data_IF_490183302501
#
_entry.id   IF_490183302501
#
_cell.length_a   1.000
_cell.length_b   1.000
_cell.length_c   1.000
_cell.angle_alpha   90.00
_cell.angle_beta   90.00
_cell.angle_gamma   90.00
#
_symmetry.space_group_name_H-M   'P 1'
#
loop_
_entity.id
_entity.type
_entity.pdbx_description
1 polymer ?
#
# COMPACT_ATOMS: atom_id res chain seq x y z
N UNK A 1 9.59 61.19 -18.61
CA UNK A 1 8.87 60.27 -19.67
C UNK A 1 9.06 59.28 -18.65
N UNK A 2 8.29 59.23 -17.48
CA UNK A 2 9.27 58.44 -16.29
C UNK A 2 8.38 58.28 -15.16
N UNK A 3 6.84 58.42 -14.94
CA UNK A 3 6.28 57.99 -13.97
C UNK A 3 5.36 56.70 -14.06
N UNK A 4 5.13 55.82 -14.29
CA UNK A 4 4.28 54.81 -14.39
C UNK A 4 5.08 53.09 -14.40
N UNK A 5 5.66 53.18 -13.57
CA UNK A 5 5.77 51.80 -12.77
C UNK A 5 5.39 51.78 -11.65
N UNK A 6 4.00 51.59 -11.23
CA UNK A 6 3.31 51.30 -10.52
C UNK A 6 3.57 49.83 -9.49
N UNK A 7 4.17 49.52 -8.73
CA UNK A 7 4.49 48.61 -7.98
C UNK A 7 3.52 48.48 -7.35
N UNK A 8 2.82 47.30 -8.33
CA UNK A 8 1.29 46.71 -7.64
C UNK A 8 2.18 46.05 -6.59
N UNK A 9 2.38 46.12 -5.73
CA UNK A 9 2.96 45.60 -4.02
C UNK A 9 1.49 44.54 -3.94
N UNK A 10 1.43 43.48 -4.44
CA UNK A 10 0.60 42.11 -4.17
C UNK A 10 0.43 42.45 -2.11
N UNK A 11 -0.52 42.23 -1.91
CA UNK A 11 -1.22 42.77 -0.09
C UNK A 11 -1.21 41.54 -0.45
N UNK A 12 -0.08 40.80 0.14
CA UNK A 12 0.05 39.42 0.69
C UNK A 12 -0.59 39.52 2.12
N UNK A 13 -1.62 39.21 2.35
CA UNK A 13 -2.55 39.09 3.53
C UNK A 13 -1.84 38.38 4.40
N UNK A 14 -0.48 38.10 5.34
CA UNK A 14 -0.20 37.62 6.31
C UNK A 14 -0.85 36.88 6.72
N UNK A 15 -0.97 36.13 6.50
CA UNK A 15 -1.70 35.04 7.09
C UNK A 15 -1.38 34.70 8.58
N UNK A 16 -1.86 35.75 10.48
CA UNK A 16 -0.74 35.45 10.94
C UNK A 16 -1.06 33.98 11.11
N UNK A 17 0.82 33.71 11.85
CA UNK A 17 1.02 32.60 11.70
C UNK A 17 1.04 31.82 13.62
N UNK A 18 -0.41 31.06 13.04
CA UNK A 18 -0.73 30.16 13.98
C UNK A 18 0.67 29.44 14.40
N UNK A 19 0.25 29.13 15.76
CA UNK A 19 1.29 27.93 16.32
C UNK A 19 0.77 26.51 15.67
N UNK A 20 2.02 25.36 15.21
CA UNK A 20 2.16 24.80 14.80
C UNK A 20 0.60 23.64 15.01
N UNK A 21 0.50 23.57 16.52
CA UNK A 21 -0.79 22.68 16.85
C UNK A 21 -2.11 23.62 16.36
N UNK A 22 -2.04 24.35 16.09
CA UNK A 22 -3.62 25.37 15.95
C UNK A 22 -3.47 24.80 14.79
N UNK A 23 -2.63 24.81 13.63
CA UNK A 23 -2.61 25.03 12.09
C UNK A 23 -3.31 23.04 12.32
N UNK A 24 -2.29 22.17 13.04
CA UNK A 24 -2.51 20.65 12.87
C UNK A 24 -4.28 20.31 13.23
N UNK A 25 -4.75 21.15 14.47
CA UNK A 25 -6.14 20.87 14.73
C UNK A 25 -6.83 21.66 13.41
N UNK A 26 -6.56 22.78 12.96
CA UNK A 26 -7.63 23.10 11.46
C UNK A 26 -7.71 22.14 10.43
N UNK A 27 -6.50 21.57 10.39
CA UNK A 27 -6.24 20.18 9.48
C UNK A 27 -6.56 19.04 9.75
N UNK A 28 -6.82 18.69 10.81
CA UNK A 28 -7.82 17.71 11.16
C UNK A 28 -9.17 17.74 11.41
N UNK A 29 -9.45 18.68 11.60
CA UNK A 29 -11.18 19.40 11.81
C UNK A 29 -11.24 19.29 10.14
N UNK A 30 -10.32 20.07 9.03
CA UNK A 30 -11.27 19.52 7.77
C UNK A 30 -10.86 18.13 6.72
N UNK A 31 -9.87 17.51 7.26
CA UNK A 31 -9.36 16.46 6.47
C UNK A 31 -9.56 15.14 7.31
N UNK A 32 -10.11 14.91 8.35
CA UNK A 32 -10.57 14.17 8.82
C UNK A 32 -12.18 13.48 8.88
N UNK A 33 -12.19 12.17 8.37
CA UNK A 33 -13.51 12.07 8.42
C UNK A 33 -14.04 11.37 9.99
N UNK A 34 -14.61 11.99 10.37
CA UNK A 34 -15.13 11.74 11.90
C UNK A 34 -15.99 10.62 11.95
N UNK A 35 -16.88 10.43 10.40
CA UNK A 35 -17.78 9.62 10.69
C UNK A 35 -16.79 7.62 10.06
N UNK A 36 -15.82 7.93 10.14
CA UNK A 36 -14.77 6.55 10.26
C UNK A 36 -15.19 6.19 8.42
N UNK A 37 -15.55 6.77 7.57
CA UNK A 37 -16.05 6.11 6.21
C UNK A 37 -14.79 5.82 5.25
N UNK A 38 -14.48 4.78 5.10
CA UNK A 38 -13.24 4.39 4.33
C UNK A 38 -13.61 5.29 3.00
N UNK A 39 -12.43 6.09 2.92
CA UNK A 39 -12.24 6.79 1.66
C UNK A 39 -11.74 5.82 0.36
N UNK A 40 -12.07 5.88 -0.74
CA UNK A 40 -12.03 5.14 -1.88
C UNK A 40 -11.68 5.37 -3.04
N UNK A 41 -10.46 6.57 -2.60
CA UNK A 41 -9.57 7.10 -3.49
C UNK A 41 -8.48 7.66 -2.64
N UNK A 42 -7.22 7.24 -3.25
CA UNK A 42 -6.12 8.22 -2.59
C UNK A 42 -5.72 9.52 -2.88
N UNK A 43 -6.60 10.12 -3.49
CA UNK A 43 -6.25 11.70 -4.23
C UNK A 43 -5.83 12.12 -3.11
N UNK A 44 -5.01 13.56 -3.57
CA UNK A 44 -4.97 14.28 -2.60
C UNK A 44 -5.71 15.51 -2.69
N UNK A 45 -5.97 15.58 -0.92
CA UNK A 45 -7.34 16.52 -0.70
C UNK A 45 -6.35 18.42 -1.34
N UNK A 46 -7.36 19.06 -1.72
CA UNK A 46 -7.74 20.33 -2.52
C UNK A 46 -6.79 21.21 -1.08
N UNK A 47 -6.67 20.96 0.51
CA UNK A 47 -5.88 22.05 1.16
C UNK A 47 -4.87 21.66 0.99
N UNK A 48 -3.77 20.22 0.62
CA UNK A 48 -2.61 20.27 0.62
C UNK A 48 -1.93 20.38 -0.61
N UNK A 49 -2.45 21.40 -1.49
CA UNK A 49 -2.76 21.81 -2.73
C UNK A 49 -2.04 23.36 -2.63
N UNK A 50 -2.36 24.10 -1.96
CA UNK A 50 -2.15 24.89 -1.94
C UNK A 50 -0.95 25.64 -1.56
N UNK A 51 -0.01 25.23 -0.85
CA UNK A 51 1.17 25.33 -0.58
C UNK A 51 1.98 24.17 -0.24
N UNK A 52 3.74 24.28 -0.77
CA UNK A 52 4.29 23.33 -0.10
C UNK A 52 4.65 22.92 1.42
N UNK A 53 3.90 23.92 2.70
CA UNK A 53 4.43 23.88 3.38
C UNK A 53 3.04 23.09 4.36
N UNK A 54 2.10 24.35 3.82
CA UNK A 54 0.60 23.18 4.11
C UNK A 54 0.35 21.97 4.06
N UNK A 55 1.03 21.28 2.74
CA UNK A 55 1.51 19.71 2.30
C UNK A 55 1.79 19.20 3.27
N UNK A 56 3.34 19.78 3.91
CA UNK A 56 4.06 18.85 4.88
C UNK A 56 3.72 18.37 5.97
N UNK A 57 2.74 19.19 6.48
CA UNK A 57 2.16 19.44 7.54
C UNK A 57 0.69 18.51 7.79
N UNK A 58 -0.07 19.00 6.31
CA UNK A 58 -1.88 18.04 6.48
C UNK A 58 -1.56 17.07 5.69
N UNK A 59 -0.79 16.42 5.08
CA UNK A 59 -0.93 14.99 4.41
C UNK A 59 -0.32 14.01 5.39
N UNK A 60 0.27 14.29 6.11
CA UNK A 60 0.21 13.33 7.33
C UNK A 60 -1.07 12.92 8.19
N UNK A 61 -1.19 14.18 8.42
CA UNK A 61 -2.74 13.95 8.92
C UNK A 61 -3.98 13.16 8.53
N UNK A 62 -4.34 13.59 7.17
CA UNK A 62 -4.84 12.98 6.20
C UNK A 62 -4.71 11.72 5.58
N UNK A 63 -3.73 11.03 5.31
CA UNK A 63 -3.48 9.76 5.29
C UNK A 63 -3.38 8.70 6.76
N UNK A 64 -2.95 9.86 7.44
CA UNK A 64 -2.88 8.37 9.04
C UNK A 64 -3.69 8.65 9.88
N UNK A 65 -4.90 9.27 9.42
CA UNK A 65 -5.60 9.41 10.59
C UNK A 65 -7.10 9.19 9.77
N UNK A 66 -7.48 9.06 8.85
CA UNK A 66 -8.64 7.94 7.65
C UNK A 66 -7.83 6.86 7.47
N UNK A 67 -9.48 6.03 7.41
CA UNK A 67 -9.38 4.55 6.16
C UNK A 67 -9.18 4.92 5.16
N UNK A 68 -8.35 4.13 4.24
CA UNK A 68 -8.42 4.08 2.39
C UNK A 68 -8.97 2.71 2.51
N UNK A 69 -10.09 2.38 1.17
CA UNK A 69 -10.32 1.27 0.81
C UNK A 69 -10.33 1.40 -0.64
N UNK A 70 -9.39 0.30 -0.92
CA UNK A 70 -8.87 0.05 -2.36
C UNK A 70 -10.23 -1.36 -2.74
N UNK A 71 -10.97 -0.90 -3.70
CA UNK A 71 -11.61 -1.87 -4.56
C UNK A 71 -10.73 -2.73 -5.07
N UNK A 72 -10.48 -4.08 -5.35
CA UNK A 72 -9.84 -5.05 -6.42
C UNK A 72 -10.84 -5.56 -6.97
N UNK A 73 -10.46 -4.88 -8.33
CA UNK A 73 -11.81 -5.48 -9.99
C UNK A 73 -11.76 -7.45 -9.44
N UNK A 74 -12.57 -7.78 -9.48
CA UNK A 74 -12.72 -9.49 -9.71
C UNK A 74 -11.80 -9.80 -11.26
N UNK A 75 -11.21 -10.86 -10.90
CA UNK A 75 -10.45 -11.56 -12.21
C UNK A 75 -11.20 -12.04 -13.21
N UNK A 76 -12.68 -12.03 -13.21
CA UNK A 76 -13.09 -12.74 -13.93
C UNK A 76 -13.81 -11.33 -14.85
N UNK A 77 -13.25 -9.83 -14.63
CA UNK A 77 -13.80 -8.90 -14.91
C UNK A 77 -13.08 -8.73 -16.29
N UNK A 78 -13.47 -8.32 -17.73
CA UNK A 78 -12.81 -8.27 -18.40
C UNK A 78 -11.80 -7.15 -18.51
N UNK A 79 -10.30 -6.79 -18.39
CA UNK A 79 -9.57 -5.68 -17.75
C UNK A 79 -8.95 -6.07 -16.95
N UNK A 80 -9.07 -6.84 -15.80
CA UNK A 80 -8.43 -6.89 -14.43
C UNK A 80 -6.87 -6.88 -14.36
N UNK A 81 -6.21 -7.72 -15.46
CA UNK A 81 -4.79 -8.02 -15.56
C UNK A 81 -4.37 -6.58 -15.10
N UNK A 82 -4.62 -5.49 -16.15
CA UNK A 82 -4.17 -3.84 -16.11
C UNK A 82 -4.63 -3.01 -14.61
N UNK A 83 -5.27 -3.60 -14.17
CA UNK A 83 -5.57 -2.57 -13.02
C UNK A 83 -5.07 -3.83 -11.19
N UNK A 84 -4.95 -4.82 -11.58
CA UNK A 84 -3.87 -5.82 -10.77
C UNK A 84 -2.60 -5.02 -10.83
N UNK A 85 -1.95 -4.90 -11.83
CA UNK A 85 -0.69 -4.54 -12.49
C UNK A 85 -0.63 -2.78 -11.66
N UNK A 86 -1.77 -1.73 -11.84
CA UNK A 86 -1.56 -0.80 -11.14
C UNK A 86 -1.99 -0.60 -10.09
N UNK A 87 -2.56 -1.49 -9.11
CA UNK A 87 -2.67 -2.06 -7.38
C UNK A 87 -1.27 -2.69 -7.15
N UNK A 88 -0.68 -3.18 -7.54
CA UNK A 88 0.67 -3.58 -7.78
C UNK A 88 1.80 -2.79 -7.42
N UNK A 89 1.72 -1.90 -8.65
CA UNK A 89 2.51 -1.12 -8.65
C UNK A 89 2.05 0.38 -7.64
N UNK A 90 1.18 0.31 -7.20
CA UNK A 90 0.60 1.08 -6.16
C UNK A 90 1.23 1.32 -5.16
N UNK A 91 1.61 -0.15 -4.70
CA UNK A 91 2.33 -0.68 -3.41
C UNK A 91 3.49 -0.57 -3.55
N UNK A 92 4.32 -0.66 -4.41
CA UNK A 92 5.49 -0.19 -4.66
C UNK A 92 5.85 0.70 -4.52
N UNK A 93 4.63 1.99 -4.49
CA UNK A 93 5.52 3.49 -4.27
C UNK A 93 5.33 3.50 -2.66
N UNK A 94 4.28 3.22 -2.17
CA UNK A 94 4.29 2.78 -0.42
C UNK A 94 5.48 2.76 0.08
N UNK A 95 6.29 1.63 -0.48
CA UNK A 95 7.59 0.51 0.09
C UNK A 95 8.89 1.99 -0.42
N UNK A 96 8.58 2.29 -1.36
CA UNK A 96 9.97 2.91 -1.71
C UNK A 96 9.97 4.33 -1.09
N UNK A 97 9.64 5.02 -0.65
CA UNK A 97 9.65 5.91 0.52
C UNK A 97 10.54 6.18 1.47
N UNK A 98 11.75 5.52 1.17
CA UNK A 98 12.35 5.68 2.71
C UNK A 98 12.89 7.49 2.88
N UNK A 99 13.14 7.33 4.12
CA UNK A 99 13.55 8.70 4.89
C UNK A 99 15.13 9.31 4.08
N UNK A 100 15.33 10.59 3.03
CA UNK A 100 15.16 11.32 2.34
C UNK A 100 15.73 10.58 0.50
N UNK A 101 14.98 10.36 0.25
CA UNK A 101 14.78 9.82 -0.61
C UNK A 101 14.22 10.71 -2.02
N UNK A 102 14.83 11.38 -3.35
CA UNK A 102 14.08 12.14 -3.94
C UNK A 102 12.48 12.39 -4.39
N UNK A 103 12.07 11.09 -3.98
CA UNK A 103 10.87 10.82 -4.34
C UNK A 103 9.99 10.74 -2.94
N UNK A 104 9.88 11.61 -2.34
CA UNK A 104 8.86 11.33 -1.19
C UNK A 104 7.10 10.88 -1.32
N UNK A 105 7.05 9.64 -1.21
CA UNK A 105 5.34 9.35 -1.23
C UNK A 105 5.06 9.90 0.35
N UNK A 106 3.59 10.60 0.30
CA UNK A 106 2.72 10.97 0.98
C UNK A 106 1.83 9.41 1.31
N UNK A 107 2.27 8.75 0.43
CA UNK A 107 1.24 7.28 0.83
C UNK A 107 2.02 6.58 2.21
N UNK A 108 3.41 7.01 2.41
CA UNK A 108 3.85 6.30 3.68
C UNK A 108 3.00 6.70 4.84
N UNK A 109 2.19 7.59 4.86
CA UNK A 109 1.50 8.14 5.94
C UNK A 109 0.38 7.23 6.24
N UNK A 110 -0.01 6.61 5.35
CA UNK A 110 -1.38 5.88 5.12
C UNK A 110 -1.00 4.86 5.97
N UNK A 111 -1.98 4.58 7.26
CA UNK A 111 -1.58 3.38 8.19
C UNK A 111 -2.84 2.42 8.41
N UNK A 112 -4.41 2.76 7.92
CA UNK A 112 -5.57 2.18 7.64
C UNK A 112 -5.55 1.71 6.40
N UNK A 113 -5.40 0.42 6.04
CA UNK A 113 -6.11 0.26 4.38
C UNK A 113 -6.87 -0.95 3.94
N UNK A 114 -7.91 -0.94 3.84
CA UNK A 114 -9.16 -2.22 3.86
C UNK A 114 -9.16 -2.44 2.13
N UNK A 115 -8.68 -3.50 1.99
CA UNK A 115 -8.85 -4.24 0.72
C UNK A 115 -10.08 -4.67 0.82
N UNK A 116 -11.22 -4.30 -0.55
CA UNK A 116 -12.41 -5.20 -0.44
C UNK A 116 -11.73 -6.03 -2.09
N UNK A 117 -11.86 -7.13 -2.25
CA UNK A 117 -12.02 -8.11 -3.38
C UNK A 117 -13.76 -8.14 -3.80
N UNK A 118 -14.12 -7.27 -4.95
CA UNK A 118 -15.45 -7.86 -5.72
C UNK A 118 -15.27 -8.97 -6.24
N UNK A 119 -15.40 -10.07 -5.47
CA UNK A 119 -15.89 -11.80 -6.22
C UNK A 119 -17.49 -11.39 -7.15
N UNK A 120 -17.63 -11.59 -8.46
CA UNK A 120 -18.69 -11.58 -8.61
C UNK A 120 -19.39 -12.72 -8.71
N UNK A 121 -19.54 -13.81 -7.51
CA UNK A 121 -19.93 -15.11 -7.44
C UNK A 121 -21.33 -15.03 -7.30
N UNK A 122 -22.20 -15.44 -8.37
CA UNK A 122 -23.63 -15.60 -8.70
C UNK A 122 -24.38 -15.09 -7.38
N UNK A 123 -25.02 -13.36 -8.69
CA UNK A 123 -26.19 -12.55 -7.51
C UNK A 123 -25.72 -12.09 -6.44
N UNK A 124 -24.83 -12.17 -5.44
CA UNK A 124 -25.16 -12.19 -3.90
C UNK A 124 -23.09 -11.41 -4.22
N UNK A 125 -23.19 -9.81 -3.64
CA UNK A 125 -21.93 -9.18 -3.68
C UNK A 125 -22.00 -9.35 -1.98
N UNK A 126 -21.07 -10.56 -1.94
CA UNK A 126 -20.41 -10.73 -0.25
C UNK A 126 -19.10 -9.88 -0.48
N UNK A 127 -19.02 -8.68 0.86
CA UNK A 127 -18.21 -7.77 0.82
C UNK A 127 -17.37 -8.41 2.09
N UNK A 128 -16.32 -9.04 1.86
CA UNK A 128 -14.80 -9.29 2.58
C UNK A 128 -14.37 -8.27 3.00
N UNK A 129 -14.19 -7.92 4.38
CA UNK A 129 -13.86 -7.33 5.47
C UNK A 129 -12.62 -7.87 5.62
N UNK A 130 -10.97 -7.69 5.42
CA UNK A 130 -9.93 -8.28 5.93
C UNK A 130 -9.65 -7.03 6.68
N UNK A 131 -8.81 -7.48 7.71
CA UNK A 131 -8.45 -6.46 8.81
C UNK A 131 -6.54 -5.50 8.42
N UNK A 132 -6.28 -4.28 8.06
CA UNK A 132 -5.42 -4.02 7.56
C UNK A 132 -3.98 -4.79 7.73
N UNK A 133 -3.84 -5.08 9.08
CA UNK A 133 -2.76 -5.90 10.03
C UNK A 133 -2.23 -7.17 8.53
N UNK A 134 -3.09 -7.31 7.79
CA UNK A 134 -2.68 -8.35 6.70
C UNK A 134 -2.01 -7.57 5.49
N UNK A 135 -1.32 -6.22 5.40
CA UNK A 135 -0.73 -5.73 4.66
C UNK A 135 0.43 -5.48 4.77
N UNK A 136 0.44 -5.01 6.58
CA UNK A 136 2.40 -4.69 6.72
C UNK A 136 2.88 -5.81 6.26
N UNK A 137 3.36 -6.87 5.72
CA UNK A 137 3.79 -7.78 5.38
C UNK A 137 4.65 -7.24 3.71
N UNK A 138 6.06 -7.31 4.30
CA UNK A 138 6.94 -6.66 2.75
C UNK A 138 7.01 -7.81 2.08
N UNK A 139 5.65 -7.68 1.19
CA UNK A 139 5.77 -8.48 0.17
C UNK A 139 6.24 -7.64 -1.07
N UNK A 140 7.23 -8.05 -1.71
CA UNK A 140 8.00 -7.19 -3.08
C UNK A 140 7.66 -7.83 -4.05
N UNK A 141 6.62 -7.72 -4.88
CA UNK A 141 6.27 -8.36 -6.28
C UNK A 141 7.83 -8.14 -7.02
N UNK A 142 8.83 -9.05 -7.55
CA UNK A 142 9.64 -8.36 -8.37
C UNK A 142 9.63 -8.75 -10.06
N UNK A 143 9.74 -7.57 -10.56
CA UNK A 143 9.44 -8.19 -11.98
C UNK A 143 11.03 -8.86 -12.66
N UNK A 144 11.04 -9.76 -13.36
CA UNK A 144 11.70 -10.97 -13.25
C UNK A 144 13.29 -9.51 -13.80
N UNK A 145 14.08 -9.87 -12.66
CA UNK A 145 15.58 -9.55 -13.26
C UNK A 145 16.08 -10.23 -14.23
N UNK A 146 16.31 -9.66 -15.70
CA UNK A 146 16.89 -10.47 -16.81
C UNK A 146 18.34 -11.09 -16.22
N UNK A 147 18.11 -12.72 -15.76
CA UNK A 147 19.22 -12.89 -15.60
C UNK A 147 19.38 -13.20 -14.42
N UNK A 148 18.64 -12.99 -13.67
CA UNK A 148 18.45 -13.12 -11.70
C UNK A 148 17.73 -14.49 -11.21
N UNK A 149 18.33 -15.45 -10.30
CA UNK A 149 18.31 -16.19 -10.12
C UNK A 149 16.58 -16.18 -9.13
N UNK A 150 15.90 -16.86 -9.87
CA UNK A 150 14.48 -16.90 -8.10
C UNK A 150 15.13 -17.60 -6.96
N UNK A 151 15.70 -16.54 -6.15
CA UNK A 151 16.16 -17.38 -5.32
C UNK A 151 15.11 -17.46 -3.57
N UNK A 152 14.51 -16.39 -4.00
CA UNK A 152 13.63 -16.27 -2.99
C UNK A 152 11.84 -17.06 -3.85
N UNK A 153 11.61 -17.36 -4.85
CA UNK A 153 10.32 -17.94 -5.37
C UNK A 153 9.51 -18.94 -3.99
N UNK A 154 8.41 -18.87 -4.11
CA UNK A 154 7.57 -19.51 -3.18
C UNK A 154 7.05 -20.58 -3.69
N UNK A 155 6.66 -21.27 -4.11
CA UNK A 155 6.45 -22.80 -4.75
C UNK A 155 7.92 -23.14 -6.27
N UNK A 156 7.41 -23.84 -6.66
CA UNK A 156 7.93 -23.74 -8.59
C UNK A 156 6.15 -23.74 -9.32
N UNK A 157 6.80 -23.88 -11.24
CA UNK A 157 5.81 -23.44 -11.93
C UNK A 157 4.88 -24.49 -11.82
N UNK A 158 5.01 -25.55 -11.05
CA UNK A 158 3.57 -26.60 -11.07
C UNK A 158 3.43 -26.93 -9.20
N UNK A 159 3.21 -25.46 -9.02
CA UNK A 159 3.11 -25.73 -7.45
C UNK A 159 1.09 -25.11 -7.76
N UNK A 160 -0.01 -26.33 -7.04
CA UNK A 160 -1.10 -25.98 -6.70
C UNK A 160 -1.30 -25.17 -6.01
N UNK A 161 -1.68 -23.70 -6.49
CA UNK A 161 -1.87 -22.56 -5.39
C UNK A 161 -3.76 -22.80 -5.01
N UNK A 162 -4.00 -23.62 -5.69
CA UNK A 162 -5.60 -23.75 -4.88
C UNK A 162 -5.97 -24.94 -4.22
N UNK A 163 -4.43 -25.53 -3.52
CA UNK A 163 -4.34 -26.49 -1.93
C UNK A 163 -3.79 -25.76 -1.27
N UNK A 164 -4.26 -25.22 -0.28
CA UNK A 164 -3.91 -24.63 0.52
C UNK A 164 -2.18 -25.71 1.56
N UNK A 165 -2.50 -26.36 2.09
CA UNK A 165 -1.47 -27.02 2.24
C UNK A 165 -0.10 -27.34 1.33
N UNK A 166 -0.48 -27.28 0.32
CA UNK A 166 0.41 -27.33 -0.68
C UNK A 166 1.56 -26.09 -1.03
N UNK A 167 0.26 -24.83 -0.68
CA UNK A 167 0.86 -23.58 -0.42
C UNK A 167 1.91 -23.48 0.60
N UNK A 168 1.35 -24.36 2.04
CA UNK A 168 1.59 -24.09 3.17
C UNK A 168 3.00 -24.52 3.23
N UNK A 169 3.10 -25.63 2.87
CA UNK A 169 4.79 -26.30 2.40
C UNK A 169 5.70 -25.67 1.68
N UNK A 170 5.08 -24.85 0.49
CA UNK A 170 5.85 -24.34 -0.29
C UNK A 170 6.31 -23.30 0.52
N UNK A 171 5.85 -22.41 1.27
CA UNK A 171 6.07 -21.54 2.15
C UNK A 171 7.29 -21.51 2.94
N UNK A 172 6.96 -22.73 3.56
CA UNK A 172 7.96 -23.19 4.74
C UNK A 172 9.41 -23.77 4.03
N UNK A 173 9.19 -24.06 3.30
CA UNK A 173 10.42 -24.24 2.26
C UNK A 173 11.12 -23.51 1.93
N UNK A 174 10.65 -22.22 1.31
CA UNK A 174 11.32 -20.61 0.71
C UNK A 174 11.68 -20.47 2.65
N UNK A 175 11.20 -20.32 3.20
CA UNK A 175 11.39 -19.80 4.65
C UNK A 175 12.77 -20.56 4.98
N UNK A 176 12.88 -22.28 5.16
CA UNK A 176 13.95 -22.65 5.40
C UNK A 176 15.49 -22.70 4.98
N UNK A 177 15.03 -21.93 3.11
CA UNK A 177 16.12 -21.79 2.46
C UNK A 177 16.64 -20.45 2.66
N UNK A 178 15.85 -19.73 3.17
CA UNK A 178 16.19 -18.14 4.11
C UNK A 178 17.01 -18.39 4.74
N UNK A 179 16.61 -19.32 5.72
CA UNK A 179 17.23 -19.65 7.25
C UNK A 179 18.85 -20.06 6.89
N UNK A 180 19.00 -21.52 6.08
CA UNK A 180 20.19 -21.91 5.75
C UNK A 180 20.73 -21.16 4.73
N UNK A 181 20.83 -19.90 4.51
CA UNK A 181 21.58 -18.68 4.23
C UNK A 181 21.69 -18.06 4.72
N UNK A 182 21.23 -17.68 6.15
CA UNK A 182 21.48 -17.29 6.93
C UNK A 182 21.34 -15.20 6.89
N UNK A 183 19.82 -15.55 6.44
CA UNK A 183 19.33 -14.10 5.64
C UNK A 183 18.49 -13.73 6.96
N UNK A 184 17.94 -15.00 7.54
CA UNK A 184 16.55 -15.11 8.37
C UNK A 184 16.72 -16.05 9.17
N UNK A 185 16.64 -15.78 10.95
CA UNK A 185 16.59 -16.79 12.04
C UNK A 185 15.14 -17.10 11.78
N UNK A 186 15.01 -18.37 12.51
CA UNK A 186 13.80 -18.82 13.00
C UNK A 186 13.26 -18.16 14.27
N UNK A 187 13.98 -18.04 14.91
CA UNK A 187 13.25 -17.07 16.19
C UNK A 187 12.87 -15.58 15.46
N UNK A 188 13.22 -14.93 15.00
CA UNK A 188 12.50 -14.25 14.28
C UNK A 188 11.68 -13.61 13.44
N UNK A 189 11.28 -15.13 12.65
CA UNK A 189 9.85 -15.20 12.00
C UNK A 189 8.89 -15.15 12.91
N UNK A 190 9.04 -16.19 14.05
CA UNK A 190 8.10 -16.89 14.75
C UNK A 190 7.50 -15.96 16.00
N UNK A 191 8.60 -15.22 16.34
CA UNK A 191 8.25 -13.74 17.48
C UNK A 191 7.13 -12.90 16.75
N UNK A 192 7.54 -12.62 15.27
CA UNK A 192 7.44 -11.07 14.65
C UNK A 192 5.79 -11.62 13.84
N UNK A 193 5.95 -12.57 13.09
CA UNK A 193 5.16 -13.03 11.71
C UNK A 193 4.17 -13.51 12.06
N UNK A 194 2.78 -13.72 12.53
CA UNK A 194 1.79 -15.08 12.32
C UNK A 194 1.97 -15.44 10.75
N UNK A 195 2.49 -16.60 10.55
CA UNK A 195 3.18 -16.82 9.47
C UNK A 195 2.15 -17.67 8.73
N UNK A 196 1.09 -18.20 9.75
CA UNK A 196 -0.30 -19.28 9.28
C UNK A 196 -1.46 -17.65 8.25
N UNK A 197 -0.93 -16.34 8.56
CA UNK A 197 -2.08 -15.44 8.06
C UNK A 197 -1.08 -15.39 6.66
N UNK A 198 -0.22 -15.22 6.96
CA UNK A 198 0.71 -14.77 5.10
C UNK A 198 0.66 -16.35 4.20
N UNK A 199 0.28 -17.38 4.86
CA UNK A 199 0.15 -18.50 3.95
C UNK A 199 -0.91 -18.30 3.63
N UNK A 200 -2.16 -17.84 4.36
CA UNK A 200 -3.83 -17.33 4.05
C UNK A 200 -3.46 -15.92 2.56
N UNK A 201 -2.92 -15.35 3.04
CA UNK A 201 -2.92 -13.71 2.01
C UNK A 201 -2.37 -14.66 0.86
N UNK A 202 -1.76 -15.90 0.59
CA UNK A 202 -0.68 -16.03 -0.49
C UNK A 202 -1.73 -17.13 -1.35
N UNK A 203 -2.32 -17.74 -0.60
CA UNK A 203 -3.49 -18.86 -1.06
C UNK A 203 -4.27 -17.58 -1.45
N UNK A 204 -5.01 -16.44 -1.16
CA UNK A 204 -5.93 -15.81 -1.76
C UNK A 204 -5.57 -15.04 -3.09
N UNK A 205 -4.53 -14.82 -2.70
CA UNK A 205 -3.50 -13.98 -4.04
C UNK A 205 -3.53 -14.78 -5.48
N UNK A 206 -3.76 -16.07 -4.77
CA UNK A 206 -3.12 -17.28 -5.64
C UNK A 206 -4.55 -17.71 -6.56
N UNK A 207 -5.75 -17.67 -5.85
CA UNK A 207 -7.02 -18.06 -6.02
C UNK A 207 -7.75 -16.99 -7.06
N UNK A 208 -7.41 -15.79 -6.37
CA UNK A 208 -7.83 -14.82 -7.17
C UNK A 208 -7.10 -14.36 -8.25
N UNK A 209 -5.59 -14.56 -8.57
CA UNK A 209 -4.59 -14.10 -9.76
C UNK A 209 -3.92 -15.24 -9.70
N UNK A 210 -4.41 -16.36 -10.11
CA UNK A 210 -2.94 -17.19 -10.73
C UNK A 210 -1.92 -16.88 -11.67
N UNK A 211 -2.07 -15.77 -12.48
CA UNK A 211 -0.85 -15.28 -12.79
C UNK A 211 0.40 -14.77 -11.73
N UNK A 212 -0.30 -13.85 -11.11
CA UNK A 212 0.42 -12.89 -10.03
C UNK A 212 1.49 -13.86 -9.34
N UNK A 213 0.68 -15.00 -9.07
CA UNK A 213 1.99 -16.53 -7.72
C UNK A 213 3.15 -16.62 -8.54
N UNK A 214 3.14 -16.39 -9.95
CA UNK A 214 4.74 -16.40 -10.84
C UNK A 214 5.67 -15.19 -9.75
N UNK A 215 5.25 -14.34 -9.64
CA UNK A 215 5.82 -13.22 -8.87
C UNK A 215 5.69 -13.38 -6.94
N UNK A 216 5.45 -14.25 -6.42
CA UNK A 216 5.73 -14.21 -5.16
C UNK A 216 7.13 -14.54 -5.17
N UNK A 217 7.74 -13.74 -4.31
CA UNK A 217 9.04 -13.92 -3.36
C UNK A 217 8.37 -13.40 -2.17
N UNK A 218 9.57 -14.57 -0.84
CA UNK A 218 9.60 -13.80 -0.04
C UNK A 218 10.65 -12.91 0.38
N UNK A 219 10.86 -11.74 1.49
CA UNK A 219 11.94 -10.54 1.50
C UNK A 219 11.46 -10.83 2.78
N UNK A 220 12.79 -10.63 3.61
CA UNK A 220 12.55 -10.19 5.46
C UNK A 220 13.83 -9.00 5.74
#
# INVERSE_FOLDING_TARGET
MDDFIQAKEAQTHATIPLPAELRNCVYSLVLVDEDARPKTTLVQPPLTCVSRWTRIEALPIYYGENEFSLTIPSPSSFGAVDNWYRFVRMMRVFAAGGPGGKHMTWLRFIKNISAKCCAQIDYVEEEYYHEPEIFQFGFQCMHRRKGGKEVNRIGKNKLDWTDMDTVDKAFDKAVLRLEHRGEVSEDSLAHHIPMKRVVNALYMVANMCPEATQWVEIFF
#
